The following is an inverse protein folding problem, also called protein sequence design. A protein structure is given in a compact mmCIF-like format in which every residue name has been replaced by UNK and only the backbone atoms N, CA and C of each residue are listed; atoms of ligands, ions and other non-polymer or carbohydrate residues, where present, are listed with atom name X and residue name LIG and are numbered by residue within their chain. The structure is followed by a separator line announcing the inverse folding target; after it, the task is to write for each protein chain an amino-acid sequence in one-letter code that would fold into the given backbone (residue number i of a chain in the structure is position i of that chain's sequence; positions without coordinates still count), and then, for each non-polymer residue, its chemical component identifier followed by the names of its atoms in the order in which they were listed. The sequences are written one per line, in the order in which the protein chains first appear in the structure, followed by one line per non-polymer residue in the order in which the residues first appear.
data_IF_379037177806
#
_entry.id   IF_379037177806
#
_cell.length_a   1.000
_cell.length_b   1.000
_cell.length_c   1.000
_cell.angle_alpha   90.00
_cell.angle_beta   90.00
_cell.angle_gamma   90.00
#
_symmetry.space_group_name_H-M   'P 1'
#
loop_
_entity.id
_entity.type
_entity.pdbx_description
1 polymer ?
#
# COMPACT_ATOMS: atom_id res chain seq x y z
N UNK A 1 -16.05 6.47 -11.21
CA UNK A 1 -15.09 6.94 -12.06
C UNK A 1 -13.70 6.21 -12.23
N UNK A 2 -12.62 6.87 -13.32
CA UNK A 2 -11.38 6.33 -13.45
C UNK A 2 -10.31 6.18 -12.55
N UNK A 3 -10.52 7.02 -11.72
CA UNK A 3 -9.59 7.05 -10.55
C UNK A 3 -9.68 6.56 -9.75
N UNK A 4 -10.55 6.44 -9.14
CA UNK A 4 -11.68 5.35 -8.11
C UNK A 4 -11.00 4.00 -8.48
N UNK A 5 -11.41 3.18 -9.85
CA UNK A 5 -10.73 2.00 -10.28
C UNK A 5 -9.21 1.86 -10.17
N UNK A 6 -8.58 3.19 -10.39
CA UNK A 6 -7.03 3.17 -10.69
C UNK A 6 -6.32 2.78 -9.06
N UNK A 7 -6.93 3.44 -8.18
CA UNK A 7 -6.22 3.36 -6.90
C UNK A 7 -5.83 2.22 -6.62
N UNK A 8 -7.41 1.40 -6.50
CA UNK A 8 -7.82 0.22 -6.04
C UNK A 8 -6.79 -0.66 -6.66
N UNK A 9 -7.50 -0.41 -7.93
CA UNK A 9 -6.51 -1.61 -8.96
C UNK A 9 -4.93 -1.99 -8.79
N UNK A 10 -4.32 -0.42 -8.99
CA UNK A 10 -3.03 -0.90 -8.66
C UNK A 10 -2.00 -1.35 -6.94
N UNK A 11 -3.01 -1.29 -6.06
CA UNK A 11 -2.96 -1.36 -5.07
C UNK A 11 -3.13 -2.86 -4.74
N UNK A 12 -4.08 -3.19 -5.26
CA UNK A 12 -4.26 -5.16 -5.53
C UNK A 12 -3.12 -6.02 -6.50
N UNK A 13 -2.63 -5.15 -7.20
CA UNK A 13 -1.65 -5.54 -8.10
C UNK A 13 -0.49 -5.80 -6.98
N UNK A 14 -0.22 -4.62 -6.39
CA UNK A 14 1.13 -4.47 -5.52
C UNK A 14 0.92 -5.66 -4.39
N UNK A 15 -0.18 -6.10 -4.06
CA UNK A 15 -0.53 -6.86 -2.82
C UNK A 15 -0.31 -8.35 -3.08
N UNK A 16 -0.71 -8.32 -4.40
CA UNK A 16 -0.47 -9.78 -4.95
C UNK A 16 1.08 -10.03 -5.28
N UNK A 17 1.80 -9.14 -5.76
CA UNK A 17 3.16 -9.33 -6.05
C UNK A 17 4.09 -8.84 -4.43
N UNK A 18 3.80 -8.66 -3.92
CA UNK A 18 3.89 -8.44 -2.23
C UNK A 18 4.08 -9.64 -1.41
N UNK A 19 2.53 -10.15 -1.21
CA UNK A 19 2.37 -11.31 -0.08
C UNK A 19 3.46 -12.36 -0.29
N UNK A 20 3.82 -12.43 -1.47
CA UNK A 20 5.17 -13.81 -2.07
C UNK A 20 6.50 -13.72 -1.84
N UNK A 21 6.82 -12.68 -1.36
CA UNK A 21 8.30 -12.32 -0.67
C UNK A 21 7.87 -12.18 0.25
N UNK A 22 6.72 -11.84 1.43
CA UNK A 22 6.64 -11.67 2.83
C UNK A 22 6.71 -13.02 3.07
N UNK A 23 6.45 -14.29 2.72
CA UNK A 23 6.26 -14.94 2.96
C UNK A 23 7.74 -16.06 2.93
N UNK A 24 8.33 -15.58 1.95
CA UNK A 24 10.24 -16.16 2.37
C UNK A 24 10.57 -15.29 3.46
N UNK A 25 10.27 -14.21 4.37
CA UNK A 25 10.50 -13.95 5.25
C UNK A 25 11.29 -15.15 6.47
N UNK A 26 12.44 -14.89 6.70
CA UNK A 26 12.98 -15.64 8.20
C UNK A 26 11.73 -15.69 9.24
N UNK A 27 11.68 -17.22 9.80
CA UNK A 27 10.41 -16.89 11.06
C UNK A 27 10.35 -16.00 11.69
N UNK A 28 11.69 -15.39 12.41
CA UNK A 28 11.94 -14.61 13.42
C UNK A 28 11.19 -13.13 12.67
N UNK A 29 10.98 -12.86 11.59
CA UNK A 29 10.28 -11.42 11.05
C UNK A 29 9.28 -12.02 10.48
N UNK A 30 8.97 -13.07 10.02
CA UNK A 30 7.50 -13.41 9.60
C UNK A 30 6.49 -12.68 10.41
N UNK A 31 6.17 -12.89 11.49
CA UNK A 31 5.32 -12.88 12.92
C UNK A 31 5.37 -11.00 13.37
N UNK A 32 6.21 -10.46 12.76
CA UNK A 32 6.61 -9.25 13.29
C UNK A 32 6.27 -8.11 11.76
N UNK A 33 7.06 -8.47 11.13
CA UNK A 33 7.37 -7.87 9.92
C UNK A 33 6.21 -8.04 8.76
N UNK A 34 6.43 -9.33 8.56
CA UNK A 34 5.46 -9.76 7.46
C UNK A 34 4.01 -9.58 7.48
N UNK A 35 3.87 -9.98 8.64
CA UNK A 35 2.58 -10.07 9.44
C UNK A 35 1.58 -8.74 9.38
N UNK A 36 2.82 -7.58 9.96
CA UNK A 36 2.24 -6.19 9.73
C UNK A 36 2.19 -5.34 8.52
N UNK A 37 2.94 -5.94 7.57
CA UNK A 37 2.73 -5.24 6.11
C UNK A 37 1.51 -6.05 5.56
N UNK A 38 1.58 -7.35 5.58
CA UNK A 38 0.09 -7.82 4.97
C UNK A 38 -0.98 -7.22 5.77
N UNK A 39 -1.05 -7.33 6.87
CA UNK A 39 -3.00 -6.09 7.58
C UNK A 39 -2.72 -4.80 7.00
N UNK A 40 -1.24 -4.14 7.10
CA UNK A 40 -1.72 -2.68 6.44
C UNK A 40 -1.83 -2.65 5.33
N UNK A 41 -1.34 -3.52 4.25
CA UNK A 41 -2.34 -3.26 3.00
C UNK A 41 -3.60 -3.95 2.59
N UNK A 42 -3.56 -4.79 3.71
CA UNK A 42 -5.13 -4.90 3.54
C UNK A 42 -5.97 -4.17 3.91
N UNK A 43 -5.54 -2.76 4.81
CA UNK A 43 -6.61 -2.39 5.71
C UNK A 43 -6.52 -0.80 4.76
N UNK A 44 -5.01 -0.71 3.64
CA UNK A 44 -5.45 0.27 2.63
C UNK A 44 -6.31 -0.01 1.77
N UNK A 45 -6.14 -1.19 1.43
CA UNK A 45 -7.32 -1.72 0.21
C UNK A 45 -8.92 -1.59 0.68
N UNK A 46 -9.12 -1.85 2.10
CA UNK A 46 -10.54 -1.40 2.41
C UNK A 46 -10.56 -0.12 2.83
N UNK A 47 -9.76 0.99 3.23
CA UNK A 47 -10.22 2.06 3.00
C UNK A 47 -10.27 2.85 1.44
N UNK A 48 -9.26 2.18 0.75
CA UNK A 48 -9.67 2.53 -0.74
C UNK A 48 -11.01 2.04 -1.41
N UNK A 49 -11.09 1.18 -0.55
CA UNK A 49 -13.07 0.00 -1.45
C UNK A 49 -13.62 1.17 -0.70
N UNK A 50 -13.61 1.40 0.80
CA UNK A 50 -15.14 2.20 1.62
C UNK A 50 -14.75 3.87 0.95
N UNK A 51 -13.46 4.35 0.37
CA UNK A 51 -13.74 5.29 -0.15
C UNK A 51 -14.63 5.61 -1.65
N UNK A 52 -14.48 4.73 -2.21
CA UNK A 52 -15.68 4.19 -3.91
C UNK A 52 -17.15 4.36 -3.11
N UNK A 53 -17.58 3.67 -2.16
CA UNK A 53 -18.94 3.62 -2.10
C UNK A 53 -19.34 5.05 -0.60
N UNK A 54 -18.34 5.88 -0.22
CA UNK A 54 -18.83 6.92 0.69
C UNK A 54 -18.98 7.86 -0.12
N UNK A 55 -19.93 8.38 0.26
CA UNK A 55 -19.99 10.21 0.13
C UNK A 55 -18.90 11.02 0.42
N UNK A 56 -18.36 10.49 1.62
CA UNK A 56 -17.07 11.52 2.58
C UNK A 56 -15.85 10.40 2.23
N UNK A 57 -15.72 10.62 1.12
CA UNK A 57 -14.06 10.00 0.01
C UNK A 57 -12.70 10.64 1.45
N UNK A 58 -13.13 11.87 1.47
CA UNK A 58 -11.64 12.46 2.02
C UNK A 58 -10.96 12.04 3.26
N UNK A 59 -11.72 11.51 4.47
CA UNK A 59 -11.27 10.71 5.30
C UNK A 59 -11.24 9.45 5.40
N UNK A 60 -11.22 8.55 4.33
CA UNK A 60 -10.86 7.42 3.98
C UNK A 60 -9.64 7.07 3.19
N UNK A 61 -9.47 8.25 2.32
CA UNK A 61 -8.47 8.84 1.32
C UNK A 61 -7.51 8.95 1.73
N UNK A 62 -7.48 10.03 3.08
CA UNK A 62 -6.54 10.39 3.62
C UNK A 62 -5.68 9.22 4.83
N UNK A 63 -7.20 8.57 5.66
CA UNK A 63 -6.19 7.41 6.17
C UNK A 63 -5.51 6.20 5.59
N UNK A 64 -5.70 5.99 4.26
CA UNK A 64 -4.95 4.94 2.96
C UNK A 64 -4.27 5.82 2.70
N UNK A 65 -3.72 7.19 2.63
CA UNK A 65 -2.68 7.79 2.32
C UNK A 65 -1.83 7.50 3.51
N UNK A 66 -2.40 7.75 4.80
CA UNK A 66 -0.91 8.22 5.73
C UNK A 66 -0.68 6.38 5.96
N UNK A 67 -1.55 5.01 5.83
CA UNK A 67 -1.04 3.78 6.36
C UNK A 67 0.10 3.81 4.70
N UNK A 68 -0.22 4.17 3.67
CA UNK A 68 0.74 4.02 2.41
C UNK A 68 2.16 4.60 2.89
N UNK A 69 2.22 5.41 3.67
CA UNK A 69 3.65 6.22 3.50
C UNK A 69 3.93 5.40 5.12
N UNK A 70 3.54 4.39 5.87
CA UNK A 70 3.76 3.46 7.00
C UNK A 70 4.44 2.40 5.94
N UNK A 71 3.50 2.20 5.14
CA UNK A 71 4.09 0.69 4.01
C UNK A 71 5.61 1.05 3.78
N UNK A 72 5.67 2.47 2.99
CA UNK A 72 6.94 2.98 2.88
C UNK A 72 7.93 2.79 3.59
N UNK A 73 7.71 3.08 4.87
CA UNK A 73 8.89 2.89 5.98
C UNK A 73 9.25 1.47 6.24
N UNK A 74 8.42 0.66 6.19
CA UNK A 74 8.16 -1.28 6.17
C UNK A 74 9.47 -1.33 5.51
N UNK A 75 9.05 -1.28 4.08
CA UNK A 75 9.58 -1.72 2.90
C UNK A 75 11.06 -1.18 3.21
N UNK A 76 11.51 0.27 3.57
CA UNK A 76 12.81 0.90 3.73
C UNK A 76 13.38 -0.10 4.61
N UNK A 77 12.66 -0.55 5.55
CA UNK A 77 12.96 -1.51 6.77
C UNK A 77 13.77 -3.15 6.59
N UNK A 78 12.64 -3.25 5.74
CA UNK A 78 13.15 -4.65 5.17
C UNK A 78 13.79 -4.87 3.98
N UNK A 79 14.40 -3.85 3.90
CA UNK A 79 15.58 -3.61 2.85
C UNK A 79 16.90 -3.61 4.05
N UNK A 80 16.89 -2.64 4.55
CA UNK A 80 18.21 -2.42 5.50
C UNK A 80 18.03 -3.69 6.68
N UNK A 81 17.05 -4.51 6.80
CA UNK A 81 17.68 -5.61 7.77
C UNK A 81 18.01 -6.92 6.45
N UNK A 82 17.64 -6.43 5.27
CA UNK A 82 18.17 -7.61 4.15
C UNK A 82 17.67 -8.85 4.10
N UNK A 83 16.19 -8.73 4.29
CA UNK A 83 14.72 -9.28 3.86
C UNK A 83 14.53 -9.32 2.41
N UNK A 84 14.82 -8.19 2.14
CA UNK A 84 14.14 -8.22 0.66
C UNK A 84 15.29 -7.37 -0.02
N UNK A 85 15.58 -7.36 -1.54
CA UNK A 85 16.79 -7.59 -2.72
C UNK A 85 16.92 -5.71 -2.97
N UNK A 86 17.82 -5.58 -3.67
CA UNK A 86 17.48 -4.19 -4.05
C UNK A 86 16.50 -3.71 -5.23
N UNK A 87 16.42 -4.76 -6.26
CA UNK A 87 15.61 -4.62 -6.71
C UNK A 87 14.20 -5.37 -6.35
N UNK A 88 13.45 -6.13 -5.45
CA UNK A 88 12.51 -5.33 -4.98
C UNK A 88 11.82 -4.78 -4.62
N UNK A 89 12.92 -3.68 -3.34
CA UNK A 89 12.96 -2.43 -2.82
C UNK A 89 12.52 -1.52 -4.38
N UNK A 90 13.37 -1.39 -4.90
CA UNK A 90 13.21 -0.38 -5.71
C UNK A 90 11.70 -0.76 -6.58
N UNK A 91 11.11 -1.88 -7.01
CA UNK A 91 10.12 -2.18 -7.65
C UNK A 91 8.89 -1.39 -6.51
N UNK A 92 8.94 -2.08 -5.19
CA UNK A 92 8.34 -1.91 -3.92
C UNK A 92 7.94 -0.17 -3.80
N UNK A 93 9.03 0.37 -4.23
CA UNK A 93 8.98 1.66 -3.71
C UNK A 93 8.64 2.76 -5.10
N UNK A 94 8.57 2.07 -6.47
CA UNK A 94 7.76 2.78 -7.71
C UNK A 94 6.06 2.45 -7.46
N UNK A 95 5.85 1.40 -6.99
CA UNK A 95 4.24 0.61 -7.03
C UNK A 95 3.93 1.71 -5.85
N UNK A 96 4.27 1.65 -4.76
CA UNK A 96 3.76 2.50 -3.48
C UNK A 96 3.71 4.11 -4.13
N UNK A 97 4.97 4.51 -4.83
CA UNK A 97 4.54 6.04 -5.48
C UNK A 97 3.37 6.21 -6.60
N UNK A 98 3.19 5.62 -7.33
CA UNK A 98 1.82 5.40 -7.98
C UNK A 98 1.18 5.26 -7.58
N UNK A 99 0.96 4.04 -6.71
CA UNK A 99 -0.68 4.13 -5.80
C UNK A 99 -0.72 5.18 -4.85
N UNK A 100 0.10 6.04 -4.21
CA UNK A 100 0.42 7.41 -4.13
C UNK A 100 -0.68 8.50 -4.60
N UNK A 101 -0.25 8.67 -5.54
CA UNK A 101 -0.23 9.27 -6.59
C UNK A 101 -1.95 9.40 -7.24
N UNK A 102 -2.21 8.29 -7.39
CA UNK A 102 -4.19 8.01 -7.81
C UNK A 102 -4.66 8.35 -6.61
N UNK A 103 -3.91 7.95 -5.20
CA UNK A 103 -4.78 8.60 -4.08
C UNK A 103 -5.09 9.86 -3.96
N UNK A 104 -3.60 10.15 -4.27
CA UNK A 104 -3.58 12.05 -4.61
C UNK A 104 -4.45 12.62 -5.18
N UNK A 105 -4.86 12.25 -6.53
CA UNK A 105 -5.28 12.58 -7.74
C UNK A 105 -7.01 12.35 -7.29
N UNK A 106 -7.24 11.48 -6.30
CA UNK A 106 -8.73 10.97 -6.12
C UNK A 106 -9.10 11.85 -5.32
N UNK A 107 -8.18 12.33 -3.66
CA UNK A 107 -8.41 13.09 -3.09
C UNK A 107 -8.95 14.16 -3.39
N UNK A 108 -8.26 14.81 -4.58
CA UNK A 108 -7.86 16.24 -5.26
C UNK A 108 -9.51 16.57 -5.72
N UNK A 109 -9.95 15.52 -6.93
CA UNK A 109 -11.41 15.28 -7.25
C UNK A 109 -12.58 15.09 -6.57
N UNK A 110 -12.53 15.06 -5.10
CA UNK A 110 -13.58 14.42 -4.22
C UNK A 110 -13.36 15.54 -3.42
N UNK A 111 -12.58 16.52 -3.16
CA UNK A 111 -12.50 18.01 -2.47
C UNK A 111 -13.24 19.21 -3.52
N UNK A 112 -13.64 18.53 -4.50
CA UNK A 112 -14.26 19.91 -5.50
C UNK A 112 -15.37 19.52 -6.08
#
# INVERSE_FOLDING_TARGET
MPQEVDAITRLYDYVLWLIPKLEKFPRSQKFLLADRMENLLLDILDLLIEAAYSREKSASLKAANLKLEQMRYLIRLSKDLKLIDLKSYEFSARAINAVGVSIGGWLKYSEQ
#
